data_IF_647277331708
#
_entry.id   IF_647277331708
#
_cell.length_a   1.000
_cell.length_b   1.000
_cell.length_c   1.000
_cell.angle_alpha   90.00
_cell.angle_beta   90.00
_cell.angle_gamma   90.00
#
_symmetry.space_group_name_H-M   'P 1'
#
loop_
_entity.id
_entity.type
_entity.pdbx_description
1 polymer ?
#
# COMPACT_ATOMS: atom_id res chain seq x y z
N UNK A 1 -25.12 20.83 2.52
CA UNK A 1 -24.31 21.62 2.92
C UNK A 1 -23.04 21.27 2.22
N UNK A 2 -22.49 20.17 1.71
CA UNK A 2 -21.48 20.71 0.71
C UNK A 2 -21.25 21.46 -0.56
N UNK A 3 -22.38 20.81 -1.33
CA UNK A 3 -22.06 21.82 -2.76
C UNK A 3 -22.31 23.29 -2.58
N UNK A 4 -22.53 24.14 -1.48
CA UNK A 4 -22.76 25.14 -1.37
C UNK A 4 -21.42 25.82 -1.40
N UNK A 5 -20.22 24.97 -0.87
CA UNK A 5 -19.14 25.73 -0.53
C UNK A 5 -18.19 25.51 -1.65
N UNK A 6 -18.54 24.97 -2.80
CA UNK A 6 -17.99 24.37 -4.22
C UNK A 6 -18.48 25.76 -5.02
N UNK A 7 -19.66 26.45 -4.91
CA UNK A 7 -19.45 27.17 -5.75
C UNK A 7 -19.47 28.69 -6.07
N UNK A 8 -18.64 29.04 -4.96
CA UNK A 8 -18.31 30.56 -4.77
C UNK A 8 -16.89 30.74 -4.46
N UNK A 9 -16.02 30.50 -5.49
CA UNK A 9 -14.93 30.75 -5.83
C UNK A 9 -14.84 31.02 -7.33
N UNK A 10 -14.82 32.15 -7.75
CA UNK A 10 -13.65 32.45 -8.60
C UNK A 10 -12.45 32.60 -8.85
N UNK A 11 -12.12 31.29 -9.24
CA UNK A 11 -10.59 30.73 -9.68
C UNK A 11 -10.70 31.67 -10.51
N UNK A 12 -9.78 32.84 -10.25
CA UNK A 12 -8.66 33.20 -11.59
C UNK A 12 -8.12 32.34 -12.01
N UNK A 13 -7.73 31.99 -13.06
CA UNK A 13 -7.05 31.12 -13.78
C UNK A 13 -5.64 31.74 -13.91
N UNK A 14 -4.75 32.14 -12.68
CA UNK A 14 -3.38 32.26 -12.74
C UNK A 14 -2.78 30.36 -12.71
N UNK A 15 -2.44 30.03 -13.75
CA UNK A 15 -1.42 28.29 -14.02
C UNK A 15 -0.34 29.03 -12.57
N UNK A 16 -0.92 29.22 -11.79
CA UNK A 16 0.50 28.99 -9.98
C UNK A 16 1.17 27.90 -10.07
N UNK A 17 1.72 27.25 -10.89
CA UNK A 17 2.62 25.66 -10.68
C UNK A 17 2.86 25.63 -8.92
N UNK A 18 1.76 25.26 -8.43
CA UNK A 18 1.66 24.62 -6.86
C UNK A 18 2.66 23.51 -6.18
N UNK A 19 3.42 23.46 -6.38
CA UNK A 19 4.55 22.42 -5.55
C UNK A 19 4.17 21.61 -4.41
N UNK A 20 3.57 22.28 -3.71
CA UNK A 20 2.98 21.59 -2.43
C UNK A 20 1.99 20.85 -2.61
N UNK A 21 1.16 21.37 -3.96
CA UNK A 21 -0.06 20.32 -3.84
C UNK A 21 0.23 19.23 -5.00
N UNK A 22 1.29 19.27 -5.68
CA UNK A 22 1.87 18.38 -6.59
C UNK A 22 2.33 17.32 -5.71
N UNK A 23 3.06 17.77 -4.95
CA UNK A 23 3.81 16.83 -3.71
C UNK A 23 2.71 15.70 -2.73
N UNK A 24 1.46 16.46 -2.63
CA UNK A 24 0.09 16.21 -2.07
C UNK A 24 -0.23 14.46 -2.90
N UNK A 25 0.05 14.86 -4.52
CA UNK A 25 -0.62 13.64 -5.45
C UNK A 25 0.54 12.26 -4.90
N UNK A 26 1.25 12.87 -4.42
CA UNK A 26 2.18 11.37 -4.22
C UNK A 26 2.36 10.36 -2.72
N UNK A 27 1.02 11.44 -1.96
CA UNK A 27 0.62 10.78 -0.93
C UNK A 27 1.53 10.32 0.11
N UNK A 28 2.19 11.09 0.74
CA UNK A 28 3.40 10.95 1.59
C UNK A 28 3.19 10.00 2.41
N UNK A 29 2.17 10.01 3.26
CA UNK A 29 1.48 9.39 4.50
C UNK A 29 1.25 8.15 4.53
N UNK A 30 0.80 7.49 2.70
CA UNK A 30 1.32 6.17 2.78
C UNK A 30 2.10 5.60 2.53
N UNK A 31 2.78 6.88 1.39
CA UNK A 31 4.40 6.43 1.17
C UNK A 31 5.57 6.02 2.39
N UNK A 32 5.42 6.50 3.42
CA UNK A 32 6.09 6.54 4.50
C UNK A 32 6.23 4.96 4.81
N UNK A 33 5.28 4.00 4.98
CA UNK A 33 5.48 2.77 5.18
C UNK A 33 6.05 1.97 3.61
N UNK A 34 5.22 1.70 3.07
CA UNK A 34 5.81 1.58 1.71
C UNK A 34 7.54 1.87 1.52
N UNK A 35 7.92 3.25 1.87
CA UNK A 35 9.70 3.50 1.89
C UNK A 35 10.23 2.97 3.15
N UNK A 36 9.95 2.67 4.28
CA UNK A 36 10.12 1.70 5.12
C UNK A 36 10.34 0.50 4.98
N UNK A 37 9.13 -0.15 4.11
CA UNK A 37 9.37 -1.51 4.11
C UNK A 37 10.72 -2.19 2.92
N UNK A 38 10.65 -0.94 2.31
CA UNK A 38 11.65 -0.64 1.07
C UNK A 38 13.12 -0.66 1.97
N UNK A 39 13.50 0.50 2.72
CA UNK A 39 14.63 0.41 3.27
C UNK A 39 15.39 -0.92 4.26
N UNK A 40 13.96 -1.64 4.57
CA UNK A 40 13.68 -2.40 5.81
C UNK A 40 14.38 -4.01 4.68
N UNK A 41 13.67 -4.03 3.45
CA UNK A 41 14.28 -4.74 2.48
C UNK A 41 15.68 -4.90 1.89
N UNK A 42 16.03 -3.81 1.80
CA UNK A 42 17.67 -3.53 1.63
C UNK A 42 19.03 -3.55 2.57
N UNK A 43 18.36 -2.89 3.66
CA UNK A 43 18.61 -3.27 4.86
C UNK A 43 18.76 -4.66 5.24
N UNK A 44 18.12 -5.76 5.06
CA UNK A 44 18.22 -7.33 5.62
C UNK A 44 19.31 -7.77 4.49
N UNK A 45 19.46 -7.43 3.46
CA UNK A 45 20.20 -8.10 2.00
C UNK A 45 21.57 -8.44 3.09
N UNK A 46 22.25 -9.23 2.54
CA UNK A 46 23.61 -9.66 3.23
C UNK A 46 24.79 -8.83 2.50
N UNK A 47 24.54 -8.14 1.17
CA UNK A 47 25.54 -7.53 0.34
C UNK A 47 25.51 -5.93 1.18
N UNK A 48 26.50 -5.34 1.31
CA UNK A 48 26.70 -4.08 1.84
C UNK A 48 26.53 -2.85 0.50
N UNK A 49 25.67 -2.30 0.98
CA UNK A 49 25.45 -1.04 -0.36
C UNK A 49 26.25 0.04 0.44
N UNK A 50 27.18 1.02 -0.16
CA UNK A 50 27.06 2.15 0.39
C UNK A 50 26.07 3.14 1.05
N UNK A 51 26.31 4.07 1.95
CA UNK A 51 24.67 4.71 2.39
C UNK A 51 24.38 6.08 1.41
N UNK A 52 25.42 6.38 0.84
CA UNK A 52 25.18 7.29 -0.13
C UNK A 52 24.18 6.90 -1.21
N UNK A 53 24.80 5.54 -1.67
CA UNK A 53 23.93 4.53 -2.58
C UNK A 53 22.47 3.97 -2.03
N UNK A 54 22.73 3.51 -0.59
CA UNK A 54 21.27 3.37 -0.48
C UNK A 54 20.04 4.39 -0.06
N UNK A 55 20.89 5.87 0.51
CA UNK A 55 19.62 6.76 0.07
C UNK A 55 19.42 7.11 -0.84
N UNK A 56 20.06 7.17 -1.94
CA UNK A 56 19.95 7.70 -3.13
C UNK A 56 18.76 6.71 -4.02
N UNK A 57 18.82 5.26 -3.91
CA UNK A 57 17.94 4.43 -4.35
C UNK A 57 16.53 4.26 -3.49
N UNK A 58 16.23 4.41 -2.88
CA UNK A 58 15.06 4.60 -1.56
C UNK A 58 14.58 5.81 -1.58
N UNK A 59 15.42 7.00 -2.20
CA UNK A 59 14.74 7.89 -3.01
C UNK A 59 13.90 8.04 -3.69
N UNK A 60 14.73 6.78 -5.23
CA UNK A 60 14.12 6.81 -6.03
C UNK A 60 12.93 5.98 -6.10
N UNK A 61 13.11 4.87 -5.69
CA UNK A 61 11.87 4.00 -5.19
C UNK A 61 11.06 4.90 -4.25
N UNK A 62 11.46 5.71 -3.88
CA UNK A 62 9.58 6.81 -3.05
C UNK A 62 9.44 7.65 -4.32
N UNK A 63 10.29 8.15 -5.10
CA UNK A 63 9.99 9.02 -6.18
C UNK A 63 8.87 8.12 -6.60
N UNK A 64 9.76 6.97 -7.57
CA UNK A 64 8.40 6.19 -8.24
C UNK A 64 6.98 5.51 -7.58
N UNK A 65 6.86 5.39 -6.47
CA UNK A 65 5.87 5.13 -5.87
C UNK A 65 4.65 6.04 -5.77
N UNK A 66 5.50 7.67 -5.01
CA UNK A 66 4.68 8.91 -5.26
C UNK A 66 3.98 9.02 -6.43
N UNK A 67 4.73 8.81 -8.00
CA UNK A 67 4.31 8.68 -9.19
C UNK A 67 3.23 7.97 -9.07
N UNK A 68 3.04 6.39 -9.11
CA UNK A 68 2.10 5.57 -9.01
C UNK A 68 0.51 6.36 -8.01
N UNK A 69 0.79 6.76 -7.01
CA UNK A 69 0.21 7.43 -6.60
C UNK A 69 -0.65 8.70 -6.88
N UNK A 70 0.48 9.83 -7.72
CA UNK A 70 -0.34 10.46 -8.43
C UNK A 70 -0.89 10.00 -9.45
N UNK A 71 -0.85 9.17 -10.68
CA UNK A 71 -1.27 9.00 -11.92
C UNK A 71 -2.75 8.03 -11.16
N UNK A 72 -2.74 7.38 -10.14
CA UNK A 72 -3.88 6.72 -9.43
C UNK A 72 -5.03 7.83 -9.29
N UNK A 73 -4.85 9.16 -8.49
CA UNK A 73 -5.32 10.24 -8.20
C UNK A 73 -5.83 10.70 -9.34
N UNK A 74 -4.78 10.70 -10.56
CA UNK A 74 -5.62 11.65 -12.38
C UNK A 74 -6.54 10.54 -12.63
N UNK A 75 -6.62 9.01 -12.30
CA UNK A 75 -7.34 8.47 -12.91
C UNK A 75 -8.73 8.51 -12.20
N UNK A 76 -8.46 8.46 -11.13
CA UNK A 76 -9.88 8.27 -10.19
C UNK A 76 -10.16 9.71 -9.36
N UNK A 77 -9.62 10.84 -10.16
CA UNK A 77 -10.33 12.10 -9.84
C UNK A 77 -11.88 12.05 -9.65
N UNK A 78 -12.96 11.42 -9.98
CA UNK A 78 -14.15 11.58 -10.36
C UNK A 78 -14.48 10.47 -9.30
N UNK A 79 -14.21 9.91 -8.71
CA UNK A 79 -14.36 8.98 -7.69
C UNK A 79 -14.33 9.18 -6.14
N UNK A 80 -12.99 10.37 -6.28
CA UNK A 80 -12.65 10.95 -5.16
C UNK A 80 -13.33 12.23 -4.91
N UNK A 81 -14.00 12.46 -5.99
CA UNK A 81 -14.94 13.95 -5.52
C UNK A 81 -15.97 13.10 -5.15
N UNK A 82 -16.47 12.27 -4.65
CA UNK A 82 -17.87 11.06 -4.26
C UNK A 82 -17.68 11.16 -2.91
N UNK A 83 -16.05 10.99 -2.65
CA UNK A 83 -15.73 9.92 -1.67
C UNK A 83 -15.52 11.03 -0.24
N UNK A 84 -16.40 10.66 1.03
CA UNK A 84 -15.90 12.28 1.68
C UNK A 84 -14.39 12.19 2.44
N UNK A 85 -13.45 10.99 2.22
CA UNK A 85 -12.17 10.90 2.50
C UNK A 85 -11.51 11.31 1.41
N UNK A 86 -11.50 11.37 0.29
CA UNK A 86 -11.14 12.00 -0.74
C UNK A 86 -11.21 13.48 -1.76
N UNK A 87 -12.38 14.05 -1.32
CA UNK A 87 -13.28 15.11 -2.10
C UNK A 87 -12.09 15.96 -1.99
N UNK A 88 -11.59 16.59 -0.82
CA UNK A 88 -10.50 17.35 -0.61
C UNK A 88 -9.11 17.27 -1.28
N UNK A 89 -9.24 16.65 -2.18
CA UNK A 89 -7.30 16.10 -2.65
C UNK A 89 -7.36 17.02 -3.93
N UNK A 90 -6.29 17.47 -4.25
CA UNK A 90 -5.77 18.27 -5.23
C UNK A 90 -6.57 18.45 -6.17
N UNK A 91 -7.01 17.44 -6.90
CA UNK A 91 -7.67 17.67 -8.22
C UNK A 91 -9.33 17.58 -7.98
N UNK A 92 -9.93 16.41 -6.92
CA UNK A 92 -11.30 17.25 -7.44
C UNK A 92 -11.22 18.56 -6.69
N UNK A 93 -10.71 19.44 -5.81
CA UNK A 93 -10.46 20.65 -5.34
C UNK A 93 -10.11 22.12 -6.30
N UNK A 94 -9.53 21.70 -7.76
CA UNK A 94 -9.48 22.21 -8.34
C UNK A 94 -8.04 22.91 -8.39
N UNK A 95 -7.05 22.57 -7.43
CA UNK A 95 -5.71 23.02 -7.11
C UNK A 95 -5.02 22.62 -8.02
N UNK A 96 -5.12 21.47 -8.90
CA UNK A 96 -4.03 20.99 -9.74
C UNK A 96 -5.22 20.31 -11.03
N UNK A 97 -4.51 20.90 -11.61
CA UNK A 97 -4.90 20.37 -13.31
C UNK A 97 -5.13 18.74 -13.48
N UNK A 98 -5.92 18.03 -14.23
CA UNK A 98 -5.72 16.92 -14.29
C UNK A 98 -4.76 16.48 -15.30
N UNK A 99 -4.69 17.07 -16.12
CA UNK A 99 -3.50 17.65 -17.41
C UNK A 99 -2.53 17.41 -16.41
N UNK A 100 -2.33 18.45 -15.09
CA UNK A 100 -0.77 18.77 -15.02
C UNK A 100 -0.23 17.30 -14.09
N UNK A 101 -1.22 16.50 -13.36
CA UNK A 101 -1.32 15.52 -13.09
C UNK A 101 -0.59 14.57 -13.14
N UNK A 102 -1.08 13.89 -14.68
CA UNK A 102 -0.69 13.13 -15.81
C UNK A 102 0.42 13.72 -15.96
N UNK A 103 0.98 14.36 -16.01
CA UNK A 103 2.55 14.78 -16.79
C UNK A 103 3.36 14.45 -15.67
N UNK A 104 2.72 14.88 -14.71
CA UNK A 104 3.78 14.90 -13.71
C UNK A 104 3.93 13.15 -12.96
N UNK A 105 3.22 12.61 -13.11
CA UNK A 105 3.18 11.28 -12.62
C UNK A 105 3.91 10.57 -13.90
N UNK A 106 3.78 10.82 -15.01
CA UNK A 106 4.59 10.10 -16.56
C UNK A 106 5.77 10.39 -16.03
N UNK A 107 5.94 11.73 -15.72
CA UNK A 107 7.79 12.44 -15.57
C UNK A 107 8.25 11.72 -14.59
N UNK A 108 7.62 11.91 -13.63
CA UNK A 108 8.38 11.16 -12.31
C UNK A 108 8.16 9.93 -12.27
N UNK A 109 7.58 8.98 -12.80
CA UNK A 109 7.72 7.33 -13.61
C UNK A 109 8.85 7.26 -14.22
N UNK A 110 8.57 8.15 -15.49
CA UNK A 110 10.02 7.78 -16.22
C UNK A 110 11.61 8.51 -15.92
N UNK A 111 11.70 8.91 -15.28
CA UNK A 111 12.92 9.37 -13.92
C UNK A 111 13.77 8.25 -12.81
N UNK A 112 12.37 8.11 -12.22
CA UNK A 112 12.75 7.32 -11.83
C UNK A 112 12.94 5.92 -11.97
N UNK A 113 12.44 5.14 -12.68
CA UNK A 113 12.85 4.08 -13.14
C UNK A 113 14.64 4.27 -13.98
N UNK A 114 14.61 5.30 -14.97
CA UNK A 114 15.48 5.48 -15.52
C UNK A 114 16.89 5.75 -14.45
N UNK A 115 16.81 6.65 -13.74
CA UNK A 115 17.51 6.86 -12.65
C UNK A 115 18.02 5.53 -11.73
N UNK A 116 17.17 4.92 -11.33
CA UNK A 116 17.37 4.02 -10.41
C UNK A 116 18.35 2.75 -11.15
N UNK A 117 18.07 2.27 -12.23
CA UNK A 117 19.12 1.66 -13.40
C UNK A 117 20.26 2.05 -13.60
N UNK A 118 20.39 3.20 -13.53
CA UNK A 118 21.67 4.10 -13.55
C UNK A 118 22.32 4.10 -12.02
N UNK A 119 21.62 4.17 -10.65
CA UNK A 119 22.39 4.86 -9.78
C UNK A 119 22.55 3.09 -8.71
N UNK A 120 21.52 2.10 -9.29
CA UNK A 120 21.42 1.12 -8.79
C UNK A 120 21.75 -0.62 -9.23
N UNK A 121 20.94 -0.73 -10.09
CA UNK A 121 20.89 -2.01 -11.21
C UNK A 121 19.37 -2.39 -11.72
N UNK A 122 19.52 -2.89 -12.97
CA UNK A 122 18.68 -3.22 -13.90
C UNK A 122 17.57 -4.21 -13.11
N UNK A 123 17.52 -4.67 -12.43
CA UNK A 123 16.27 -6.11 -11.63
C UNK A 123 15.85 -4.69 -10.77
N UNK A 124 16.29 -3.78 -9.86
CA UNK A 124 15.51 -3.03 -9.05
C UNK A 124 14.60 -2.21 -10.17
N UNK A 125 15.28 -1.69 -10.93
CA UNK A 125 15.02 -0.42 -11.85
C UNK A 125 13.08 -1.57 -13.08
N UNK A 126 14.05 -2.71 -12.81
CA UNK A 126 12.01 -3.55 -13.76
C UNK A 126 11.03 -3.52 -13.06
N UNK A 127 11.76 -3.98 -11.69
CA UNK A 127 10.65 -4.06 -10.28
C UNK A 127 10.05 -2.91 -10.27
N UNK A 128 10.34 -1.74 -10.02
CA UNK A 128 10.01 -0.35 -10.24
C UNK A 128 9.21 0.08 -10.90
N UNK A 129 9.76 -0.60 -12.35
CA UNK A 129 8.82 -0.28 -13.90
C UNK A 129 7.47 -0.85 -13.69
N UNK A 130 7.70 -2.47 -13.51
CA UNK A 130 6.68 -3.76 -12.97
C UNK A 130 5.79 -3.11 -11.87
N UNK A 131 6.40 -2.80 -11.14
CA UNK A 131 5.20 -2.38 -9.98
C UNK A 131 4.48 -0.88 -10.06
N UNK A 132 4.73 0.22 -10.88
CA UNK A 132 4.15 1.74 -11.17
C UNK A 132 3.20 0.96 -12.17
N UNK A 133 3.52 0.38 -13.32
CA UNK A 133 2.42 -0.16 -14.05
C UNK A 133 1.30 -1.11 -13.78
N UNK A 134 1.78 -2.17 -12.77
CA UNK A 134 0.62 -2.76 -11.97
C UNK A 134 -0.41 -2.34 -11.44
N UNK A 135 0.57 -1.14 -10.60
CA UNK A 135 -0.44 -0.29 -9.63
C UNK A 135 -1.50 0.39 -10.65
N UNK A 136 -0.98 1.12 -11.53
CA UNK A 136 -1.79 2.16 -12.77
C UNK A 136 -2.75 1.34 -13.60
N UNK A 137 -2.36 0.29 -14.27
CA UNK A 137 -3.20 -0.53 -15.24
C UNK A 137 -3.86 -1.34 -14.38
N UNK A 138 -3.49 -2.58 -13.94
CA UNK A 138 -3.75 -3.73 -13.28
C UNK A 138 -4.94 -3.46 -12.16
N UNK A 139 -4.32 -2.92 -11.37
CA UNK A 139 -5.24 -2.51 -10.03
C UNK A 139 -6.14 -1.29 -10.38
N UNK A 140 -5.74 -0.02 -10.62
CA UNK A 140 -6.31 1.09 -10.62
C UNK A 140 -7.17 1.45 -12.03
N UNK A 141 -7.30 1.21 -13.04
CA UNK A 141 -7.56 1.39 -14.57
C UNK A 141 -8.16 0.03 -14.82
N UNK A 142 -7.75 -1.41 -14.20
CA UNK A 142 -9.10 -2.72 -14.64
C UNK A 142 -9.88 -2.99 -13.49
N UNK A 143 -8.70 -3.70 -12.24
CA UNK A 143 -9.65 -4.28 -11.30
C UNK A 143 -10.29 -3.80 -10.48
N UNK A 144 -9.95 -2.55 -9.82
CA UNK A 144 -11.05 -1.77 -9.16
C UNK A 144 -12.16 -1.13 -8.83
N UNK A 145 -12.24 -1.01 -10.77
CA UNK A 145 -14.22 -0.85 -10.86
C UNK A 145 -14.82 -1.84 -11.55
N UNK A 146 -14.03 -3.05 -11.34
CA UNK A 146 -14.71 -4.68 -12.11
C UNK A 146 -14.97 -5.49 -11.00
N UNK A 147 -14.04 -5.38 -10.10
CA UNK A 147 -13.94 -6.77 -8.96
C UNK A 147 -13.61 -6.51 -7.54
N UNK A 148 -14.63 -7.16 -6.12
CA UNK A 148 -14.48 -6.95 -5.09
C UNK A 148 -12.89 -7.25 -5.31
N UNK A 149 -12.57 -8.38 -5.85
CA UNK A 149 -10.92 -9.40 -5.40
C UNK A 149 -9.43 -8.34 -5.87
N UNK A 150 -10.24 -6.54 -6.40
CA UNK A 150 -9.07 -5.41 -6.55
C UNK A 150 -8.61 -5.37 -5.41
N UNK A 151 -8.87 -5.72 -4.40
CA UNK A 151 -7.87 -5.51 -2.74
C UNK A 151 -6.58 -6.75 -3.21
N UNK A 152 -6.88 -7.87 -3.19
CA UNK A 152 -6.62 -9.19 -3.13
C UNK A 152 -5.29 -9.00 -4.07
N UNK A 153 -5.73 -8.89 -5.65
CA UNK A 153 -4.92 -8.85 -7.06
C UNK A 153 -3.85 -7.68 -6.89
N UNK A 154 -4.60 -6.05 -6.30
CA UNK A 154 -3.97 -5.34 -6.35
C UNK A 154 -2.76 -5.25 -5.49
N UNK A 155 -3.10 -5.82 -3.94
CA UNK A 155 -2.03 -6.20 -3.07
C UNK A 155 -0.61 -6.32 -3.21
N UNK A 156 -0.83 -7.09 -4.47
CA UNK A 156 0.94 -7.04 -5.15
C UNK A 156 1.92 -6.07 -5.34
N UNK A 157 1.41 -5.21 -5.97
CA UNK A 157 1.75 -3.53 -6.29
C UNK A 157 2.54 -3.23 -4.99
N UNK A 158 1.49 -3.12 -3.34
CA UNK A 158 2.74 -2.74 -2.14
C UNK A 158 3.27 -3.68 -1.64
N UNK A 159 2.92 -5.05 -2.19
CA UNK A 159 4.49 -5.77 -1.68
C UNK A 159 5.69 -5.90 -2.21
N UNK A 160 6.00 -5.26 -2.96
CA UNK A 160 6.92 -5.37 -4.04
C UNK A 160 8.17 -4.24 -3.57
N UNK A 161 7.50 -3.41 -2.91
CA UNK A 161 8.56 -2.20 -2.38
C UNK A 161 10.21 -3.18 -1.22
N UNK A 162 9.71 -4.05 -0.37
CA UNK A 162 10.93 -4.50 0.07
C UNK A 162 11.64 -5.56 -0.94
N UNK A 163 10.75 -5.74 -1.77
CA UNK A 163 11.94 -6.49 -2.89
C UNK A 163 12.67 -5.79 -3.74
N UNK A 164 11.86 -5.08 -4.12
CA UNK A 164 13.46 -4.01 -4.39
C UNK A 164 14.09 -3.28 -4.23
N UNK A 165 13.56 -3.14 -2.13
CA UNK A 165 14.47 -2.89 -1.60
C UNK A 165 16.17 -4.00 -1.26
N UNK A 166 15.70 -5.10 -1.25
CA UNK A 166 16.91 -6.28 -1.33
C UNK A 166 17.55 -6.51 -2.79
N UNK A 167 16.77 -6.30 -3.96
CA UNK A 167 17.13 -6.22 -5.05
C UNK A 167 18.44 -5.11 -5.43
N UNK A 168 18.16 -3.73 -5.15
CA UNK A 168 19.44 -2.81 -4.90
C UNK A 168 20.40 -3.14 -4.53
N UNK A 169 20.40 -3.86 -3.23
CA UNK A 169 21.69 -4.78 -2.69
C UNK A 169 22.14 -5.79 -3.33
N UNK A 170 21.39 -6.58 -3.70
CA UNK A 170 21.92 -7.73 -4.39
C UNK A 170 22.01 -8.20 -5.97
N UNK A 171 21.29 -7.63 -6.79
CA UNK A 171 20.75 -7.26 -7.95
C UNK A 171 20.47 -8.61 -8.59
N UNK A 172 20.20 -9.05 -7.82
CA UNK A 172 19.33 -10.72 -7.61
C UNK A 172 17.66 -11.20 -6.79
N UNK A 173 17.33 -11.82 -7.51
CA UNK A 173 15.73 -12.65 -6.42
C UNK A 173 15.93 -13.70 -6.23
N UNK A 174 16.11 -13.53 -5.19
CA UNK A 174 15.82 -15.64 -4.03
C UNK A 174 15.05 -15.63 -3.43
N UNK A 175 14.92 -16.76 -2.31
CA UNK A 175 13.47 -16.53 -1.39
C UNK A 175 13.25 -15.68 -0.44
N UNK A 176 14.32 -15.36 -0.22
CA UNK A 176 14.19 -14.07 1.32
C UNK A 176 13.25 -13.43 0.94
N UNK A 177 13.83 -12.69 -0.20
CA UNK A 177 12.57 -11.06 -0.53
C UNK A 177 11.36 -11.78 -0.95
N UNK A 178 10.65 -12.95 -1.07
CA UNK A 178 9.46 -13.64 -1.82
C UNK A 178 8.93 -13.85 -0.02
N UNK A 179 10.08 -13.54 0.83
CA UNK A 179 9.02 -13.37 2.56
C UNK A 179 7.86 -12.62 2.61
N UNK A 180 8.99 -11.40 2.61
CA UNK A 180 8.46 -9.98 2.85
C UNK A 180 7.29 -9.89 1.41
N UNK A 181 7.28 -10.03 0.34
CA UNK A 181 6.78 -10.12 -0.50
C UNK A 181 4.89 -10.79 -0.08
N UNK A 182 5.35 -12.17 0.30
CA UNK A 182 3.87 -12.86 1.26
C UNK A 182 3.26 -12.47 1.79
N UNK A 183 3.86 -11.92 2.93
CA UNK A 183 3.35 -11.14 4.19
C UNK A 183 2.86 -9.70 4.37
N UNK A 184 2.81 -8.92 3.09
CA UNK A 184 2.56 -7.91 2.38
C UNK A 184 0.96 -8.48 1.90
N UNK A 185 1.23 -9.11 1.02
CA UNK A 185 0.68 -9.17 0.29
C UNK A 185 -0.82 -10.13 1.21
N UNK A 186 -0.45 -11.20 1.88
CA UNK A 186 -1.39 -11.76 2.52
C UNK A 186 -2.74 -10.73 3.60
N UNK A 187 -1.46 -9.61 4.49
CA UNK A 187 -1.73 -9.00 5.06
C UNK A 187 -2.67 -8.23 4.58
N UNK A 188 -2.68 -7.68 3.09
CA UNK A 188 -3.28 -6.64 2.64
C UNK A 188 -4.97 -6.94 2.43
N UNK A 189 -5.36 -7.60 2.27
CA UNK A 189 -6.69 -8.23 2.28
C UNK A 189 -7.94 -7.80 3.74
N UNK A 190 -6.81 -8.72 4.68
CA UNK A 190 -7.42 -8.25 6.13
C UNK A 190 -7.47 -6.51 6.15
N UNK A 191 -6.93 -6.11 6.52
CA UNK A 191 -6.22 -4.75 6.74
C UNK A 191 -7.34 -3.70 5.53
N UNK A 192 -7.42 -3.92 4.23
CA UNK A 192 -7.90 -3.37 3.78
C UNK A 192 -10.15 -3.34 3.67
N UNK A 193 -10.29 -4.77 3.61
CA UNK A 193 -11.89 -4.91 3.94
C UNK A 193 -11.98 -4.62 5.21
N UNK A 194 -11.17 -4.83 6.55
CA UNK A 194 -11.31 -3.79 7.77
C UNK A 194 -11.56 -2.53 7.64
N UNK A 195 -11.23 -1.59 6.73
CA UNK A 195 -10.83 -0.50 6.17
C UNK A 195 -12.69 -0.36 5.25
N UNK A 196 -12.63 -1.07 4.43
CA UNK A 196 -14.54 -1.01 3.71
C UNK A 196 -15.69 -1.51 4.18
N UNK A 197 -15.57 -2.47 5.52
CA UNK A 197 -16.69 -1.94 6.60
C UNK A 197 -17.15 -0.94 6.91
N UNK A 198 -16.19 -0.20 7.36
CA UNK A 198 -16.69 1.04 8.40
C UNK A 198 -16.62 1.95 7.00
N UNK A 199 -16.40 1.95 6.06
CA UNK A 199 -16.21 2.90 4.92
C UNK A 199 -17.34 2.58 3.88
N UNK A 200 -18.18 1.74 4.11
CA UNK A 200 -19.06 1.22 3.21
C UNK A 200 -19.88 1.80 2.00
N UNK A 201 -19.97 3.20 2.86
CA UNK A 201 -20.82 4.09 2.51
C UNK A 201 -19.99 5.11 1.50
N UNK A 202 -18.60 5.02 1.40
CA UNK A 202 -18.05 5.88 0.57
C UNK A 202 -17.90 5.28 -0.67
N UNK A 203 -17.53 4.14 -0.34
CA UNK A 203 -17.49 2.84 -1.88
C UNK A 203 -18.97 2.86 -2.42
N UNK A 204 -19.93 2.70 -1.59
CA UNK A 204 -21.33 2.89 -2.44
C UNK A 204 -21.43 3.91 -2.97
N UNK A 205 -21.37 5.22 -2.77
CA UNK A 205 -21.32 6.54 -3.40
C UNK A 205 -20.65 6.71 -4.61
N UNK A 206 -19.41 6.18 -4.29
CA UNK A 206 -18.92 5.95 -5.56
C UNK A 206 -18.45 4.55 -6.90
N UNK A 207 -19.62 3.59 -6.34
CA UNK A 207 -19.83 2.40 -7.21
C UNK A 207 -19.04 1.71 -7.35
N UNK A 208 -17.82 1.44 -6.13
CA UNK A 208 -16.71 0.68 -6.50
C UNK A 208 -17.29 -0.88 -5.59
N UNK A 209 -17.30 -1.83 -6.24
CA UNK A 209 -17.62 -3.29 -5.83
C UNK A 209 -16.33 -3.72 -4.64
N UNK A 210 -16.98 -3.35 -3.61
CA UNK A 210 -15.96 -3.71 -2.48
C UNK A 210 -16.42 -4.81 -1.83
N UNK A 211 -15.90 -5.68 -1.22
CA UNK A 211 -16.55 -7.28 -0.81
C UNK A 211 -17.67 -7.20 0.32
N UNK A 212 -17.72 -6.18 1.08
CA UNK A 212 -19.13 -5.90 1.91
C UNK A 212 -20.23 -5.16 1.16
N UNK A 213 -19.99 -4.88 -0.23
CA UNK A 213 -20.98 -4.25 -0.87
C UNK A 213 -21.35 -5.13 -2.11
N UNK A 214 -20.71 -5.96 -2.40
CA UNK A 214 -21.11 -7.33 -3.26
C UNK A 214 -21.55 -8.53 -2.64
N UNK A 215 -20.46 -9.01 -1.40
CA UNK A 215 -20.87 -10.66 -1.28
C UNK A 215 -21.67 -9.94 0.46
N UNK A 216 -21.64 -8.93 1.11
CA UNK A 216 -22.21 -8.67 2.03
C UNK A 216 -21.40 -8.69 3.48
N UNK A 217 -21.40 -8.17 4.94
CA UNK A 217 -20.56 -8.18 6.04
C UNK A 217 -20.47 -9.72 6.33
N UNK A 218 -21.45 -10.75 6.67
CA UNK A 218 -20.96 -11.66 6.37
C UNK A 218 -19.81 -12.65 6.16
N UNK A 219 -19.75 -12.44 4.58
CA UNK A 219 -18.69 -12.83 3.84
C UNK A 219 -17.15 -12.32 4.00
N UNK A 220 -17.32 -11.00 3.97
CA UNK A 220 -16.52 -10.21 4.28
C UNK A 220 -15.72 -10.18 5.86
N UNK A 221 -16.25 -10.40 6.69
CA UNK A 221 -15.75 -11.25 8.20
C UNK A 221 -14.63 -11.88 7.74
N UNK A 222 -15.67 -13.28 7.70
CA UNK A 222 -15.28 -14.92 6.83
C UNK A 222 -13.74 -14.67 6.05
N UNK A 223 -13.43 -13.59 5.01
CA UNK A 223 -12.66 -13.78 4.11
C UNK A 223 -10.99 -13.09 5.37
N UNK A 224 -11.91 -11.75 5.97
CA UNK A 224 -10.78 -11.30 6.79
C UNK A 224 -10.26 -12.13 7.88
N UNK A 225 -10.95 -12.77 8.83
CA UNK A 225 -10.19 -14.26 9.60
C UNK A 225 -9.29 -15.59 8.54
N UNK A 226 -10.56 -15.52 7.33
CA UNK A 226 -9.03 -16.97 6.67
C UNK A 226 -8.22 -16.07 6.54
N UNK A 227 -7.56 -14.82 5.53
CA UNK A 227 -6.73 -14.10 5.37
C UNK A 227 -5.50 -14.05 7.05
N UNK A 228 -6.28 -13.74 7.73
CA UNK A 228 -6.08 -13.91 9.01
C UNK A 228 -5.13 -15.01 9.48
N UNK A 229 -5.92 -16.25 9.39
CA UNK A 229 -5.16 -17.45 9.72
C UNK A 229 -4.06 -17.68 8.45
N UNK A 230 -4.26 -17.42 7.50
CA UNK A 230 -3.24 -17.54 6.20
C UNK A 230 -1.53 -17.00 7.12
N UNK A 231 -1.78 -15.53 7.58
CA UNK A 231 -0.83 -14.99 7.92
C UNK A 231 0.36 -15.91 8.87
N UNK A 232 -0.64 -16.57 9.74
CA UNK A 232 0.33 -17.88 10.72
C UNK A 232 1.13 -18.85 10.03
N UNK A 233 1.01 -19.30 8.92
CA UNK A 233 2.42 -20.38 8.13
C UNK A 233 3.25 -18.87 7.54
N UNK A 234 2.38 -17.88 6.79
CA UNK A 234 3.36 -17.05 6.09
C UNK A 234 4.49 -16.25 6.59
N UNK A 235 4.11 -16.02 8.49
CA UNK A 235 5.18 -15.15 9.18
C UNK A 235 6.27 -16.39 9.76
N UNK A 236 5.73 -17.67 9.21
CA UNK A 236 7.01 -18.93 9.96
C UNK A 236 7.69 -18.61 8.71
N UNK A 237 7.26 -18.64 7.43
CA UNK A 237 8.23 -19.20 6.56
C UNK A 237 9.47 -18.77 6.18
N UNK A 238 9.85 -16.75 6.88
CA UNK A 238 11.46 -16.93 7.23
C UNK A 238 12.21 -17.65 8.11
N UNK A 239 11.62 -17.53 9.00
CA UNK A 239 12.25 -18.65 9.83
C UNK A 239 12.56 -19.85 9.55
N UNK A 240 11.30 -21.32 8.31
CA UNK A 240 11.60 -22.11 8.55
C UNK A 240 12.87 -22.53 7.06
N UNK A 241 12.84 -21.29 6.19
CA UNK A 241 14.36 -21.16 5.34
C UNK A 241 15.52 -20.62 5.79
N UNK A 242 15.49 -20.47 6.87
CA UNK A 242 16.84 -19.93 8.14
C UNK A 242 17.63 -18.52 7.66
N UNK A 243 16.51 -17.97 7.31
CA UNK A 243 16.80 -16.09 7.08
C UNK A 243 16.26 -15.34 8.10
N UNK A 244 15.94 -15.96 8.91
CA UNK A 244 15.76 -15.33 10.84
C UNK A 244 15.41 -16.30 11.39
N UNK A 245 16.23 -16.13 13.15
CA UNK A 245 15.92 -16.90 14.17
C UNK A 245 14.47 -16.50 14.84
N UNK A 246 14.68 -17.81 16.07
CA UNK A 246 13.95 -17.29 17.08
C UNK A 246 13.31 -15.54 17.57
N UNK A 247 14.10 -14.93 17.62
CA UNK A 247 14.05 -13.73 17.90
C UNK A 247 12.97 -12.65 16.83
N UNK A 248 13.01 -12.85 15.65
CA UNK A 248 11.94 -12.76 15.12
C UNK A 248 10.90 -13.49 15.40
N UNK A 249 10.82 -15.11 15.26
CA UNK A 249 9.87 -15.75 14.98
C UNK A 249 8.99 -15.79 16.14
N UNK A 250 9.32 -15.54 17.81
CA UNK A 250 8.67 -15.78 18.23
C UNK A 250 7.63 -14.67 18.73
N UNK A 251 8.38 -13.40 18.71
CA UNK A 251 7.54 -12.25 18.84
C UNK A 251 6.61 -11.79 17.56
N UNK A 252 6.92 -12.07 16.32
CA UNK A 252 5.92 -12.03 15.08
C UNK A 252 4.71 -12.83 15.29
N UNK A 253 4.76 -14.48 15.62
CA UNK A 253 3.89 -15.41 15.80
C UNK A 253 3.07 -15.00 16.80
N UNK A 254 3.37 -14.19 17.81
CA UNK A 254 2.31 -13.31 18.97
C UNK A 254 1.52 -12.13 18.55
N UNK A 255 2.07 -11.56 17.75
CA UNK A 255 1.63 -10.05 17.29
C UNK A 255 0.50 -11.30 16.22
N UNK A 256 0.64 -11.93 15.26
CA UNK A 256 0.28 -12.71 14.13
C UNK A 256 -1.56 -13.36 15.51
N UNK A 257 -0.92 -13.53 16.90
CA UNK A 257 -2.28 -14.46 17.04
C UNK A 257 -2.96 -13.54 17.48
N UNK A 258 -2.71 -12.13 18.03
CA UNK A 258 -3.28 -11.43 18.19
C UNK A 258 -3.76 -10.62 17.26
N UNK A 259 -4.03 -10.56 15.80
CA UNK A 259 -4.25 -10.12 14.94
C UNK A 259 -5.72 -10.98 14.40
N UNK A 260 -4.92 -12.39 14.40
CA UNK A 260 -6.15 -13.20 14.20
C UNK A 260 -7.18 -13.71 15.70
N UNK A 261 -7.04 -13.39 17.06
CA UNK A 261 -8.35 -13.09 17.90
C UNK A 261 -9.03 -11.64 17.48
N UNK A 262 -8.40 -10.60 17.26
CA UNK A 262 -9.19 -9.67 16.68
C UNK A 262 -9.91 -9.82 15.57
N UNK A 263 -9.85 -10.92 14.73
CA UNK A 263 -10.40 -10.73 13.14
C UNK A 263 -11.68 -11.96 13.43
N UNK A 264 -11.39 -13.04 14.79
CA UNK A 264 -12.23 -13.66 15.28
C UNK A 264 -13.34 -13.35 15.60
N UNK A 265 -12.95 -12.46 16.69
CA UNK A 265 -13.86 -11.49 17.20
C UNK A 265 -15.04 -10.90 16.57
N UNK A 266 -14.45 -10.34 15.41
CA UNK A 266 -15.49 -9.92 14.43
C UNK A 266 -16.07 -10.93 13.65
N UNK A 267 -15.25 -12.10 13.15
CA UNK A 267 -16.32 -12.86 12.67
C UNK A 267 -17.58 -13.70 13.67
N UNK A 268 -16.77 -14.11 14.66
CA UNK A 268 -17.93 -14.13 15.17
C UNK A 268 -19.15 -13.46 16.24
N UNK A 269 -19.20 -12.08 15.85
CA UNK A 269 -19.74 -11.22 16.43
C UNK A 269 -21.26 -11.60 15.31
N UNK A 270 -22.52 -11.76 16.45
CA UNK A 270 -23.80 -11.93 15.68
C UNK A 270 -24.14 -11.70 14.29
N UNK A 271 -24.30 -12.83 13.83
CA UNK A 271 -24.90 -12.89 12.38
C UNK A 271 -25.57 -11.39 11.90
N UNK A 272 -24.89 -11.52 10.60
CA UNK A 272 -25.77 -9.93 10.05
C UNK A 272 -26.22 -8.44 11.06
N UNK A 273 -25.13 -8.65 11.91
CA UNK A 273 -24.45 -6.95 12.89
C UNK A 273 -22.94 -6.72 12.09
N UNK A 274 -23.36 -5.07 11.84
CA UNK A 274 -21.55 -4.66 11.29
C UNK A 274 -21.48 -4.36 12.64
N UNK A 275 -19.91 -4.40 13.02
CA UNK A 275 -19.50 -3.68 14.16
C UNK A 275 -18.16 -2.87 13.53
N UNK A 276 -18.66 -1.49 13.30
CA UNK A 276 -17.88 -0.03 13.43
C UNK A 276 -16.60 -0.63 14.16
N UNK A 277 -16.54 -0.24 15.33
CA UNK A 277 -15.69 -0.48 16.50
C UNK A 277 -14.92 -1.47 15.61
N UNK A 278 -15.07 -2.58 15.95
CA UNK A 278 -14.48 -3.58 15.61
C UNK A 278 -13.11 -3.76 14.32
N UNK A 279 -14.17 -3.48 13.30
CA UNK A 279 -13.79 -3.26 12.10
C UNK A 279 -12.27 -2.00 11.89
N UNK A 280 -12.66 -1.16 13.02
CA UNK A 280 -11.34 0.28 12.87
C UNK A 280 -10.35 -0.36 13.74
N UNK A 281 -10.66 -1.26 14.79
CA UNK A 281 -9.46 -1.66 15.46
C UNK A 281 -8.62 -2.54 14.89
N UNK A 282 -9.34 -3.20 14.17
CA UNK A 282 -8.49 -4.27 13.61
C UNK A 282 -7.53 -3.34 11.99
N UNK A 283 -8.50 -2.60 11.49
CA UNK A 283 -7.40 -1.29 10.88
C UNK A 283 -6.56 -0.81 11.16
N UNK A 284 -7.04 -0.29 12.42
CA UNK A 284 -5.46 0.61 13.00
C UNK A 284 -4.68 -0.53 13.85
N UNK A 285 -4.63 -1.70 14.44
CA UNK A 285 -4.16 -2.67 14.70
C UNK A 285 -2.99 -3.35 13.97
N UNK A 286 -3.72 -3.67 12.26
CA UNK A 286 -3.03 -4.05 11.22
C UNK A 286 -1.58 -3.02 10.83
N UNK A 287 -1.86 -1.92 10.49
CA UNK A 287 -0.67 -0.91 10.68
C UNK A 287 0.35 -1.03 11.37
N UNK A 288 -0.20 -1.19 12.68
CA UNK A 288 0.74 -1.21 13.47
C UNK A 288 1.27 -2.62 13.63
N UNK A 289 1.12 -3.38 13.43
CA UNK A 289 1.07 -4.95 13.06
C UNK A 289 2.39 -5.23 12.25
N UNK A 290 1.84 -4.64 10.66
CA UNK A 290 2.70 -4.69 9.69
C UNK A 290 4.23 -4.17 10.18
N UNK A 291 4.37 -2.50 10.22
CA UNK A 291 5.37 -1.85 10.88
C UNK A 291 6.17 -2.27 12.07
N UNK A 292 5.53 -3.19 13.02
CA UNK A 292 6.34 -3.93 13.72
C UNK A 292 6.77 -5.46 14.03
N UNK A 293 6.10 -6.13 12.63
CA UNK A 293 6.78 -7.27 11.67
C UNK A 293 8.27 -6.44 10.88
N UNK A 294 8.27 -5.79 11.04
CA UNK A 294 9.21 -5.35 9.71
C UNK A 294 10.07 -4.61 10.74
N UNK A 295 9.89 -4.13 11.57
CA UNK A 295 11.30 -3.78 12.80
C UNK A 295 11.63 -4.69 13.39
N UNK A 296 11.02 -5.82 13.74
CA UNK A 296 11.40 -6.78 13.94
C UNK A 296 12.49 -8.07 12.91
N UNK A 297 11.99 -7.92 11.57
CA UNK A 297 13.40 -8.51 10.68
C UNK A 297 14.80 -7.80 11.01
N UNK A 298 14.97 -6.14 11.30
CA UNK A 298 15.94 -5.12 11.92
C UNK A 298 16.51 -5.39 13.43
N UNK A 299 16.18 -6.24 14.38
CA UNK A 299 16.27 -6.22 15.42
C UNK A 299 17.01 -7.70 15.38
N UNK A 300 16.19 -8.76 14.66
CA UNK A 300 16.68 -10.00 14.44
C UNK A 300 18.04 -10.02 13.49
N UNK A 301 18.18 -8.67 12.62
CA UNK A 301 19.44 -8.78 11.97
C UNK A 301 20.71 -8.26 13.01
N UNK A 302 20.49 -7.67 13.99
CA UNK A 302 20.94 -6.76 14.83
C UNK A 302 22.13 -7.85 15.87
N UNK A 303 20.83 -8.35 16.04
CA UNK A 303 21.33 -10.10 17.44
C UNK A 303 21.60 -10.88 16.81
#
# INVERSE_FOLDING_TARGET
MIKSKLKNRNISQEDVFNFSELFKLMKPRVMSLVIFTCAVGLLMAPNVVSTKDAIIAIILVSIGAGAAGALNMWYESDLDALMTRTCLRPIPTGKVNRNQALVFGISLSIFSVIALDFFSNRISALLLLFTILFYVFVYTIWLKRKTPQNIVIGGAAGALPPVIGWTIATNSLSLEPLTFFLIIFFWTPSHFWALSLYKSDDYKKAKIPMLPLTNGVESTNLNIFIYSLIMIPVIGLPYLIGFVSLVFFIPSLILTLYLNYLCFELYNFKKNKFNAKKAKSIFGYSILYLFLIFVLFLIDKIL
#
